data_IF_600902703700
#
_entry.id   IF_600902703700
#
_cell.length_a   1.000
_cell.length_b   1.000
_cell.length_c   1.000
_cell.angle_alpha   90.00
_cell.angle_beta   90.00
_cell.angle_gamma   90.00
#
_symmetry.space_group_name_H-M   'P 1'
#
loop_
_entity.id
_entity.type
_entity.pdbx_description
1 polymer ?
#
# COMPACT_ATOMS: atom_id res chain seq x y z
N UNK A 1 1.88 27.61 23.23
CA UNK A 1 0.85 27.51 22.29
C UNK A 1 1.02 26.33 21.70
N UNK A 2 1.33 24.85 21.69
CA UNK A 2 0.96 24.19 21.13
C UNK A 2 -0.43 23.22 21.79
N UNK A 3 -0.06 23.40 23.06
CA UNK A 3 -1.39 22.89 23.41
C UNK A 3 -2.68 23.39 24.04
N UNK A 4 -2.92 24.67 23.67
CA UNK A 4 -4.27 25.13 22.74
C UNK A 4 -4.67 24.85 21.52
N UNK A 5 -3.65 24.97 20.79
CA UNK A 5 -4.05 24.10 18.93
C UNK A 5 -4.31 22.90 19.38
N UNK A 6 -4.05 21.99 20.12
CA UNK A 6 -4.34 20.59 19.80
C UNK A 6 -5.50 20.32 20.73
N UNK A 7 -5.96 21.53 21.66
CA UNK A 7 -7.24 21.20 22.50
C UNK A 7 -7.96 21.86 21.68
N UNK A 8 -7.82 22.71 20.73
CA UNK A 8 -8.98 23.42 19.44
C UNK A 8 -9.25 22.48 18.73
N UNK A 9 -8.27 21.59 18.27
CA UNK A 9 -8.65 20.68 17.61
C UNK A 9 -9.23 19.65 18.29
N UNK A 10 -9.03 19.05 18.99
CA UNK A 10 -9.95 18.24 19.85
C UNK A 10 -11.25 18.14 20.43
N UNK A 11 -11.38 19.63 20.40
CA UNK A 11 -12.86 20.32 20.41
C UNK A 11 -13.89 20.23 19.79
N UNK A 12 -13.14 20.56 18.51
CA UNK A 12 -13.69 20.55 17.14
C UNK A 12 -13.76 19.28 16.45
N UNK A 13 -13.02 18.46 16.54
CA UNK A 13 -13.31 16.59 16.51
C UNK A 13 -14.91 16.45 17.09
N UNK A 14 -14.87 16.71 18.66
CA UNK A 14 -15.91 15.80 19.40
C UNK A 14 -17.39 17.19 19.02
N UNK A 15 -17.02 17.95 18.83
CA UNK A 15 -18.14 19.39 18.94
C UNK A 15 -18.32 20.13 17.77
N UNK A 16 -17.51 20.12 16.29
CA UNK A 16 -17.60 20.91 15.76
C UNK A 16 -18.83 20.89 14.74
N UNK A 17 -19.51 20.01 14.63
CA UNK A 17 -21.11 19.71 13.96
C UNK A 17 -21.60 20.66 14.80
N UNK A 18 -21.87 21.03 15.93
CA UNK A 18 -22.72 21.58 16.56
C UNK A 18 -22.38 22.94 16.16
N UNK A 19 -21.16 23.74 15.78
CA UNK A 19 -20.92 24.88 16.06
C UNK A 19 -20.09 25.36 14.85
N UNK A 20 -20.44 24.94 13.73
CA UNK A 20 -20.10 24.94 12.31
C UNK A 20 -20.09 26.60 11.45
N UNK A 21 -20.64 27.40 12.34
CA UNK A 21 -20.20 28.97 11.86
C UNK A 21 -19.02 29.44 12.10
N UNK A 22 -19.09 28.91 13.70
CA UNK A 22 -17.74 29.55 14.22
C UNK A 22 -16.92 29.16 13.52
N UNK A 23 -16.38 27.72 13.52
CA UNK A 23 -15.27 26.85 13.02
C UNK A 23 -15.25 27.40 11.56
N UNK A 24 -15.89 27.23 10.46
CA UNK A 24 -15.97 28.30 9.58
C UNK A 24 -14.94 28.91 9.65
N UNK A 25 -15.53 30.08 10.28
CA UNK A 25 -15.17 31.66 10.04
C UNK A 25 -14.04 31.79 11.15
N UNK A 26 -13.61 30.92 11.63
CA UNK A 26 -12.51 31.48 12.93
C UNK A 26 -11.27 30.36 11.81
N UNK A 27 -11.62 28.95 11.54
CA UNK A 27 -10.18 28.37 10.79
C UNK A 27 -9.86 29.41 9.42
N UNK A 28 -10.93 29.94 8.65
CA UNK A 28 -10.67 30.78 7.67
C UNK A 28 -9.56 31.80 8.26
N UNK A 29 -9.94 32.77 8.97
CA UNK A 29 -9.11 33.72 9.32
C UNK A 29 -8.22 33.27 10.49
N UNK A 30 -7.89 31.95 10.93
CA UNK A 30 -7.07 32.18 12.13
C UNK A 30 -5.38 32.61 11.38
N UNK A 31 -4.69 32.41 12.06
CA UNK A 31 -3.03 32.56 11.23
C UNK A 31 -2.37 30.83 11.55
N UNK A 32 -1.76 30.76 10.54
CA UNK A 32 -1.27 29.34 9.95
C UNK A 32 0.02 28.69 11.12
N UNK A 33 0.85 29.64 11.93
CA UNK A 33 1.76 29.32 12.52
C UNK A 33 1.37 28.27 13.76
N UNK A 34 0.33 28.57 14.60
CA UNK A 34 0.10 27.64 15.72
C UNK A 34 -0.18 26.15 15.41
N UNK A 35 -0.67 25.93 13.87
CA UNK A 35 -1.12 24.87 13.04
C UNK A 35 0.37 24.35 12.55
N UNK A 36 1.35 24.92 12.17
CA UNK A 36 2.43 24.23 11.59
C UNK A 36 3.26 23.15 12.77
N UNK A 37 2.98 23.62 14.12
CA UNK A 37 3.67 22.82 14.91
C UNK A 37 2.77 21.42 15.26
N UNK A 38 1.82 21.25 14.51
CA UNK A 38 0.50 20.31 14.75
C UNK A 38 0.19 19.49 13.21
N UNK A 39 1.05 19.67 12.43
CA UNK A 39 0.79 19.00 10.90
C UNK A 39 0.73 17.59 11.11
N UNK A 40 1.20 16.77 12.03
CA UNK A 40 1.12 15.34 12.05
C UNK A 40 -0.60 15.14 12.33
N UNK A 41 -0.59 15.42 13.46
CA UNK A 41 -2.41 15.21 14.23
C UNK A 41 -3.40 16.29 13.04
N UNK A 42 -3.15 16.88 12.43
CA UNK A 42 -3.79 17.47 11.00
C UNK A 42 -4.46 16.58 10.23
N UNK A 43 -2.90 15.85 9.62
CA UNK A 43 -3.12 14.72 8.99
C UNK A 43 -3.78 13.55 9.35
N UNK A 44 -3.59 12.95 10.70
CA UNK A 44 -4.67 12.31 10.83
C UNK A 44 -5.96 12.42 10.97
N UNK A 45 -6.64 13.45 10.65
CA UNK A 45 -8.27 13.68 10.63
C UNK A 45 -8.65 14.02 9.46
N UNK A 46 -7.65 13.40 8.14
CA UNK A 46 -8.24 13.55 7.05
C UNK A 46 -9.35 12.32 6.69
N UNK A 47 -9.00 10.89 7.80
CA UNK A 47 -9.64 9.73 7.84
C UNK A 47 -11.33 10.18 8.83
N UNK A 48 -11.16 10.92 9.46
CA UNK A 48 -12.36 11.35 10.18
C UNK A 48 -13.77 10.97 9.70
N UNK A 49 -14.60 10.40 10.09
CA UNK A 49 -16.29 9.99 9.78
C UNK A 49 -16.69 10.85 9.24
N UNK A 50 -16.80 12.30 10.07
CA UNK A 50 -17.47 13.90 9.49
C UNK A 50 -17.15 13.96 8.46
N UNK A 51 -17.52 14.69 7.51
CA UNK A 51 -16.89 14.70 6.51
C UNK A 51 -17.03 16.68 6.23
N UNK A 52 -17.24 16.99 7.44
CA UNK A 52 -17.38 19.12 7.58
C UNK A 52 -16.24 18.55 8.43
N UNK A 53 -15.87 17.98 8.91
CA UNK A 53 -14.53 17.93 9.96
C UNK A 53 -13.39 17.92 8.70
N UNK A 54 -12.96 16.68 7.45
CA UNK A 54 -12.51 16.78 6.95
C UNK A 54 -11.93 17.82 6.31
N UNK A 55 -13.54 18.53 5.64
CA UNK A 55 -13.30 19.40 4.73
C UNK A 55 -12.51 20.73 5.29
N UNK A 56 -12.59 21.03 6.65
CA UNK A 56 -12.26 22.23 7.51
C UNK A 56 -10.85 21.85 7.33
N UNK A 57 -10.31 20.50 7.91
CA UNK A 57 -8.73 19.99 8.08
C UNK A 57 -7.88 20.20 6.85
N UNK A 58 -8.33 19.56 5.76
CA UNK A 58 -8.20 19.42 4.36
C UNK A 58 -8.00 21.40 3.73
N UNK A 59 -8.74 22.28 4.26
CA UNK A 59 -8.99 23.39 3.65
C UNK A 59 -7.60 24.67 4.81
N UNK A 60 -7.28 23.67 6.06
CA UNK A 60 -6.41 24.06 6.52
C UNK A 60 -4.98 23.90 6.27
N UNK A 61 -4.95 22.62 5.86
CA UNK A 61 -3.68 21.89 5.23
C UNK A 61 -3.32 22.94 3.92
N UNK A 62 -4.04 22.92 3.07
CA UNK A 62 -3.78 23.57 1.93
C UNK A 62 -3.72 25.33 2.13
N UNK A 63 -4.15 25.93 2.85
CA UNK A 63 -3.70 27.28 3.65
C UNK A 63 -2.52 26.89 3.83
N UNK A 64 -2.06 26.34 5.19
CA UNK A 64 -0.58 26.04 5.53
C UNK A 64 0.32 25.77 4.08
N UNK A 65 0.55 25.17 3.47
CA UNK A 65 0.66 24.70 1.84
C UNK A 65 1.20 25.72 1.25
N UNK A 66 0.26 26.90 0.67
CA UNK A 66 0.55 27.47 0.17
C UNK A 66 1.28 28.78 0.99
N UNK A 67 1.82 28.60 2.09
CA UNK A 67 2.87 29.74 2.34
C UNK A 67 4.14 29.10 2.82
N UNK A 68 3.42 27.63 3.28
CA UNK A 68 5.22 26.89 3.93
C UNK A 68 5.09 25.21 2.99
N UNK A 69 4.99 25.27 1.92
CA UNK A 69 4.72 24.17 1.26
C UNK A 69 5.80 23.21 1.17
N UNK A 70 6.88 23.00 1.80
CA UNK A 70 7.94 22.25 2.29
C UNK A 70 7.17 21.23 3.89
N UNK A 71 6.43 22.07 4.43
CA UNK A 71 5.81 20.93 5.64
C UNK A 71 4.36 20.21 5.18
N UNK A 72 4.32 20.55 4.17
CA UNK A 72 3.11 19.89 3.49
C UNK A 72 3.32 18.58 2.28
N UNK A 73 4.02 19.34 1.61
CA UNK A 73 4.26 18.42 0.22
C UNK A 73 4.76 16.64 0.79
N UNK A 74 5.94 16.35 1.80
CA UNK A 74 6.35 15.01 2.03
C UNK A 74 4.95 14.50 2.62
N UNK A 75 4.09 14.71 3.35
CA UNK A 75 3.29 13.69 4.59
C UNK A 75 1.98 14.08 3.17
N UNK A 76 1.78 14.70 1.91
CA UNK A 76 0.87 14.87 1.38
C UNK A 76 1.21 13.56 0.09
N UNK A 77 2.46 13.62 -0.35
CA UNK A 77 2.66 12.46 -1.31
C UNK A 77 2.68 10.87 -0.54
N UNK A 78 3.07 11.13 0.44
CA UNK A 78 3.43 9.53 1.41
C UNK A 78 1.89 9.60 1.35
N UNK A 79 1.13 10.45 1.64
CA UNK A 79 -0.14 9.73 2.04
C UNK A 79 -1.30 9.71 1.10
N UNK A 80 -0.96 10.27 -0.03
CA UNK A 80 -1.83 9.60 -1.29
C UNK A 80 -1.47 8.21 -1.87
N UNK A 81 -0.40 7.84 -1.22
CA UNK A 81 0.59 6.65 -1.78
C UNK A 81 -0.02 5.52 -0.92
N UNK A 82 -0.25 5.79 0.45
CA UNK A 82 -0.45 5.16 1.09
C UNK A 82 -2.33 4.61 1.97
N UNK A 83 -3.09 5.88 1.21
CA UNK A 83 -4.32 5.63 1.14
C UNK A 83 -4.53 4.47 0.10
N UNK A 84 -5.43 3.65 1.28
CA UNK A 84 -6.64 2.42 0.33
C UNK A 84 -7.45 2.97 -0.02
N UNK A 85 -7.13 2.30 -1.22
CA UNK A 85 -8.51 2.22 -2.32
C UNK A 85 -9.62 0.91 -1.54
N UNK A 86 -10.19 1.97 -0.36
CA UNK A 86 -11.29 0.99 0.57
C UNK A 86 -12.43 1.56 -0.57
N UNK A 87 -13.57 0.27 -0.76
CA UNK A 87 -14.47 0.65 -1.49
C UNK A 87 -15.84 1.82 -0.53
N UNK A 88 -14.93 2.48 0.81
CA UNK A 88 -16.42 3.27 1.09
C UNK A 88 -15.81 4.38 0.37
N UNK A 89 -17.27 5.74 0.87
CA UNK A 89 -17.03 6.73 -0.10
C UNK A 89 -16.62 7.85 0.54
N UNK A 90 -15.81 7.53 1.01
CA UNK A 90 -15.23 8.85 2.19
C UNK A 90 -13.62 8.89 1.22
N UNK A 91 -13.25 9.27 -0.41
CA UNK A 91 -12.34 9.33 -0.55
C UNK A 91 -11.19 10.40 0.02
N UNK A 92 -10.33 9.53 1.35
CA UNK A 92 -9.37 10.41 1.69
C UNK A 92 -8.44 10.65 0.51
N UNK A 93 -8.30 10.09 -0.34
CA UNK A 93 -7.16 9.88 -1.65
C UNK A 93 -7.47 11.14 -2.31
N UNK A 94 -8.90 11.20 -2.73
CA UNK A 94 -9.18 12.85 -2.89
C UNK A 94 -8.97 14.05 -2.29
N UNK A 95 -8.57 13.86 -0.72
CA UNK A 95 -8.31 15.13 -0.17
C UNK A 95 -6.78 15.47 -0.39
N UNK A 96 -6.44 14.17 -0.29
CA UNK A 96 -4.76 14.23 -0.50
C UNK A 96 -4.39 14.54 -2.17
N UNK A 97 -5.34 14.32 -2.96
CA UNK A 97 -5.47 14.93 -4.15
C UNK A 97 -5.59 16.09 -4.15
N UNK A 98 -6.49 16.97 -3.63
CA UNK A 98 -6.54 18.22 -4.02
C UNK A 98 -5.73 18.99 -3.16
N UNK A 99 -5.21 18.39 -1.71
CA UNK A 99 -4.18 19.12 -1.04
C UNK A 99 -2.54 19.47 -2.02
N UNK A 100 -2.04 18.28 -2.68
CA UNK A 100 -1.59 17.77 -3.88
C UNK A 100 -1.63 19.04 -5.08
N UNK A 101 -2.80 18.90 -5.10
CA UNK A 101 -3.27 20.09 -6.75
C UNK A 101 -3.23 21.76 -5.95
N UNK A 102 -3.67 22.12 -5.10
CA UNK A 102 -3.60 23.23 -4.41
C UNK A 102 -1.81 23.57 -4.50
N UNK A 103 -1.03 22.74 -3.98
CA UNK A 103 0.56 23.22 -3.85
C UNK A 103 1.14 23.32 -5.17
N UNK A 104 0.79 22.64 -6.35
CA UNK A 104 1.10 22.67 -7.63
C UNK A 104 0.14 24.22 -7.96
N UNK A 105 -0.87 24.50 -7.60
CA UNK A 105 -1.81 25.70 -8.33
C UNK A 105 -1.01 26.68 -7.64
N UNK A 106 -0.33 26.29 -6.35
CA UNK A 106 0.56 27.66 -5.38
C UNK A 106 1.66 28.34 -6.30
N UNK A 107 2.74 26.95 -6.98
CA UNK A 107 3.36 27.09 -8.10
C UNK A 107 4.63 26.43 -7.38
N UNK A 108 4.55 25.45 -6.55
CA UNK A 108 5.23 24.20 -5.95
C UNK A 108 5.10 22.92 -6.27
N UNK A 109 5.20 23.50 -8.03
CA UNK A 109 5.31 21.77 -8.69
C UNK A 109 6.32 21.00 -9.05
N UNK A 110 7.17 21.83 -8.91
CA UNK A 110 9.15 21.56 -9.35
C UNK A 110 9.25 20.69 -8.23
N UNK A 111 8.87 21.47 -6.49
CA UNK A 111 8.75 20.63 -5.35
C UNK A 111 7.96 19.51 -5.54
N UNK A 112 7.27 19.60 -5.46
CA UNK A 112 6.43 17.87 -5.91
C UNK A 112 6.84 16.81 -6.54
N UNK A 113 7.09 16.98 -7.72
CA UNK A 113 7.90 16.47 -8.61
C UNK A 113 9.33 15.96 -8.03
N UNK A 114 9.74 16.72 -7.87
CA UNK A 114 11.36 16.26 -7.55
C UNK A 114 10.91 15.28 -5.89
N UNK A 115 9.98 15.82 -4.91
CA UNK A 115 9.97 15.35 -3.60
C UNK A 115 9.18 13.70 -4.32
N UNK A 116 9.13 13.50 -5.05
CA UNK A 116 7.66 12.01 -5.79
C UNK A 116 8.95 11.26 -6.57
N UNK A 117 9.83 11.89 -6.94
CA UNK A 117 11.30 11.09 -7.69
C UNK A 117 11.94 10.99 -6.44
N UNK A 118 12.17 11.43 -5.49
CA UNK A 118 13.09 11.00 -4.92
C UNK A 118 12.13 9.97 -3.52
N UNK A 119 11.23 10.23 -3.69
CA UNK A 119 10.44 9.44 -2.49
C UNK A 119 10.48 7.87 -3.49
N UNK A 120 10.17 8.05 -4.26
CA UNK A 120 10.09 6.75 -5.28
C UNK A 120 11.58 6.18 -5.61
N UNK A 121 12.50 6.35 -5.70
CA UNK A 121 13.85 6.42 -5.69
C UNK A 121 14.73 6.13 -4.34
N UNK A 122 14.18 6.02 -3.28
CA UNK A 122 14.77 5.95 -1.91
C UNK A 122 13.96 4.70 -1.54
N UNK A 123 12.61 4.43 -1.67
CA UNK A 123 12.06 3.00 -1.96
C UNK A 123 12.41 2.17 -2.43
N UNK A 124 12.95 2.21 -3.57
CA UNK A 124 13.64 1.86 -4.86
C UNK A 124 14.97 0.99 -4.12
N UNK A 125 15.66 2.06 -3.36
CA UNK A 125 16.89 1.68 -2.99
C UNK A 125 16.86 1.16 -1.81
N UNK A 126 15.89 1.08 -0.82
CA UNK A 126 15.72 0.52 0.24
C UNK A 126 14.98 -0.72 0.12
N UNK A 127 14.56 -1.12 -0.79
CA UNK A 127 13.96 -2.53 -1.04
C UNK A 127 13.98 -2.98 -2.75
N UNK A 128 14.90 -4.42 -2.51
CA UNK A 128 15.29 -4.52 -3.46
C UNK A 128 14.26 -5.63 -4.07
N UNK A 129 14.59 -6.07 -5.33
CA UNK A 129 13.64 -6.78 -5.57
C UNK A 129 14.40 -8.34 -5.30
N UNK A 130 15.46 -8.92 -4.84
CA UNK A 130 15.75 -9.91 -4.57
C UNK A 130 15.32 -10.25 -2.75
N UNK A 131 15.22 -9.26 -2.50
CA UNK A 131 15.40 -9.25 -0.70
C UNK A 131 13.75 -9.46 -0.60
N UNK A 132 12.58 -8.40 -1.70
CA UNK A 132 11.15 -8.83 -1.60
C UNK A 132 11.46 -10.60 -2.39
N UNK A 133 11.51 -11.10 -3.20
CA UNK A 133 11.52 -11.90 -3.35
C UNK A 133 12.21 -12.91 -2.14
N UNK A 134 13.13 -13.14 -1.60
CA UNK A 134 13.42 -13.31 -0.37
C UNK A 134 12.40 -13.42 0.83
N UNK A 135 12.03 -12.39 0.95
CA UNK A 135 11.13 -12.48 1.71
C UNK A 135 9.54 -13.13 1.92
N UNK A 136 9.34 -12.87 0.60
CA UNK A 136 7.80 -13.85 0.38
C UNK A 136 8.23 -15.28 0.34
N UNK A 137 9.25 -15.59 -0.11
CA UNK A 137 9.58 -17.16 -0.22
C UNK A 137 9.73 -17.43 1.17
N UNK A 138 10.44 -16.93 1.97
CA UNK A 138 10.44 -17.06 3.26
C UNK A 138 8.84 -17.43 3.88
N UNK A 139 8.39 -16.38 3.82
CA UNK A 139 7.09 -16.58 4.16
C UNK A 139 5.97 -18.06 3.94
N UNK A 140 6.48 -18.08 2.46
CA UNK A 140 5.57 -19.33 1.38
C UNK A 140 6.24 -20.42 2.83
N UNK A 141 7.59 -20.64 2.41
CA UNK A 141 7.90 -21.77 3.17
C UNK A 141 6.90 -22.88 4.28
N UNK A 142 7.14 -22.10 5.20
CA UNK A 142 6.89 -22.85 5.94
C UNK A 142 5.35 -23.40 6.02
N UNK A 143 4.59 -22.58 5.08
CA UNK A 143 3.08 -23.01 4.14
C UNK A 143 3.28 -24.17 3.66
N UNK A 144 3.93 -24.10 2.39
CA UNK A 144 4.63 -25.03 1.32
C UNK A 144 4.88 -26.13 1.96
N UNK A 145 5.42 -26.23 3.10
CA UNK A 145 6.07 -27.75 3.65
C UNK A 145 4.97 -28.22 4.22
N UNK A 146 4.03 -27.55 4.86
CA UNK A 146 2.86 -28.17 5.40
C UNK A 146 1.81 -28.56 4.09
N UNK A 147 1.92 -27.93 3.10
CA UNK A 147 0.99 -28.53 2.08
C UNK A 147 1.21 -29.52 1.69
N UNK A 148 2.78 -29.73 1.39
CA UNK A 148 3.57 -30.57 0.68
C UNK A 148 3.14 -31.99 1.73
N UNK A 149 3.39 -31.72 2.81
CA UNK A 149 3.60 -33.08 3.87
C UNK A 149 1.85 -33.86 3.81
N UNK A 150 0.93 -32.83 3.13
CA UNK A 150 -0.46 -33.15 3.40
C UNK A 150 -0.61 -34.20 2.02
N UNK A 151 -0.39 -33.32 1.25
CA UNK A 151 -0.37 -34.03 -0.52
C UNK A 151 0.57 -35.43 -0.44
N UNK A 152 1.28 -35.61 0.24
CA UNK A 152 2.07 -36.48 0.40
C UNK A 152 1.33 -37.74 1.31
N UNK A 153 1.01 -37.56 2.71
CA UNK A 153 -0.43 -38.32 3.46
C UNK A 153 -1.40 -38.91 2.15
N UNK A 154 -1.67 -37.89 1.29
CA UNK A 154 -3.24 -38.33 0.63
C UNK A 154 -2.65 -38.97 -0.33
N UNK A 155 -1.87 -38.91 -1.10
CA UNK A 155 -0.97 -39.77 -2.26
C UNK A 155 -0.74 -40.96 -1.52
N UNK A 156 -0.39 -41.23 -0.48
CA UNK A 156 0.18 -42.53 -0.10
C UNK A 156 -1.51 -43.32 -0.05
N UNK A 157 -2.16 -42.19 0.78
CA UNK A 157 -3.71 -42.78 0.98
C UNK A 157 -4.45 -43.54 -0.23
N UNK A 158 -4.36 -42.93 -0.89
CA UNK A 158 -4.96 -43.11 -2.61
C UNK A 158 -4.26 -44.02 -3.22
N UNK A 159 -3.04 -44.12 -3.12
CA UNK A 159 -2.17 -44.99 -3.85
C UNK A 159 -2.47 -46.97 -3.07
N UNK A 160 -2.77 -46.53 -1.80
CA UNK A 160 -3.26 -48.05 -1.06
C UNK A 160 -4.75 -48.34 -1.12
N UNK A 161 -5.42 -47.13 -1.82
CA UNK A 161 -7.01 -48.09 -2.23
C UNK A 161 -6.55 -48.82 -3.26
N UNK A 162 -7.58 -50.07 -2.98
CA UNK A 162 -7.64 -51.15 -3.94
C UNK A 162 -8.84 -51.07 -5.01
N UNK A 163 -9.49 -50.42 -4.78
CA UNK A 163 -11.01 -49.83 -4.99
C UNK A 163 -10.91 -48.84 -6.54
N UNK A 164 -10.20 -48.19 -6.27
CA UNK A 164 -9.60 -47.38 -7.55
C UNK A 164 -8.88 -47.61 -8.34
N UNK A 165 -9.23 -47.53 -9.65
CA UNK A 165 -8.50 -48.06 -10.91
C UNK A 165 -7.06 -46.64 -11.21
N UNK A 166 -5.99 -47.36 -11.74
CA UNK A 166 -4.85 -46.40 -11.77
C UNK A 166 -5.18 -45.48 -12.27
N UNK A 167 -5.84 -44.83 -13.56
CA UNK A 167 -6.66 -43.52 -14.12
C UNK A 167 -7.13 -42.89 -12.91
N UNK A 168 -8.02 -43.21 -12.44
CA UNK A 168 -9.11 -42.67 -11.36
C UNK A 168 -8.02 -41.91 -10.28
N UNK A 169 -6.96 -42.68 -10.02
CA UNK A 169 -6.08 -42.59 -8.64
C UNK A 169 -5.10 -41.64 -8.90
N UNK A 170 -4.68 -41.55 -10.34
CA UNK A 170 -3.79 -40.62 -11.08
C UNK A 170 -4.81 -38.80 -10.88
N UNK A 171 -5.82 -38.85 -11.58
CA UNK A 171 -6.74 -37.81 -11.57
C UNK A 171 -7.18 -37.31 -10.40
N UNK A 172 -6.61 -38.01 -9.06
CA UNK A 172 -7.78 -37.59 -7.53
C UNK A 172 -6.21 -36.77 -7.40
N UNK A 173 -4.94 -37.45 -7.77
CA UNK A 173 -3.73 -37.21 -6.98
C UNK A 173 -3.08 -35.67 -7.72
N UNK A 174 -3.93 -35.16 -9.02
CA UNK A 174 -3.65 -34.66 -10.09
C UNK A 174 -4.43 -32.94 -9.53
N UNK A 175 -5.57 -33.46 -8.82
CA UNK A 175 -6.72 -32.35 -8.99
C UNK A 175 -6.43 -32.16 -7.08
N UNK A 176 -5.80 -33.10 -6.28
CA UNK A 176 -5.22 -32.43 -5.02
C UNK A 176 -4.53 -31.59 -5.10
N UNK A 177 -3.00 -32.12 -5.81
CA UNK A 177 -1.96 -31.34 -6.19
C UNK A 177 -2.88 -29.99 -6.57
N UNK A 178 -3.30 -29.96 -7.68
CA UNK A 178 -3.98 -28.50 -8.06
C UNK A 178 -4.47 -27.43 -6.73
N UNK A 179 -5.56 -28.14 -6.44
CA UNK A 179 -6.14 -27.54 -5.04
C UNK A 179 -5.44 -27.23 -3.84
N UNK A 180 -4.01 -28.28 -3.48
CA UNK A 180 -3.75 -27.52 -2.41
C UNK A 180 -2.41 -26.74 -2.69
N UNK A 181 -1.78 -26.77 -4.37
CA UNK A 181 -0.44 -25.53 -4.52
C UNK A 181 -0.72 -24.19 -5.10
N UNK A 182 -2.27 -24.28 -5.58
CA UNK A 182 -3.09 -22.95 -6.56
C UNK A 182 -2.71 -21.63 -5.40
N UNK A 183 -2.82 -21.70 -4.11
CA UNK A 183 -1.91 -20.71 -3.23
C UNK A 183 -0.82 -20.35 -2.86
N UNK A 184 0.13 -21.27 -3.25
CA UNK A 184 1.61 -21.22 -3.66
C UNK A 184 2.12 -20.38 -4.88
N UNK A 185 1.21 -21.54 -5.51
CA UNK A 185 1.21 -20.87 -7.20
C UNK A 185 0.73 -19.04 -7.39
N UNK A 186 -0.21 -19.06 -6.81
CA UNK A 186 -0.74 -17.70 -7.23
C UNK A 186 0.38 -16.54 -6.52
N UNK A 187 0.83 -16.83 -5.42
CA UNK A 187 1.63 -16.17 -4.64
C UNK A 187 2.79 -15.87 -5.23
N UNK A 188 3.75 -16.71 -5.67
CA UNK A 188 4.69 -16.54 -6.87
C UNK A 188 4.60 -15.95 -7.91
N UNK A 189 3.23 -16.43 -8.36
CA UNK A 189 2.98 -15.69 -10.08
C UNK A 189 2.07 -14.24 -9.58
N UNK A 190 2.19 -13.48 -8.75
CA UNK A 190 1.77 -12.18 -8.50
C UNK A 190 3.06 -11.31 -8.15
N UNK A 191 3.81 -12.19 -7.57
CA UNK A 191 5.21 -11.91 -7.65
C UNK A 191 5.94 -11.52 -8.98
N UNK A 192 5.94 -12.58 -9.50
CA UNK A 192 7.03 -12.76 -10.54
C UNK A 192 6.10 -11.49 -11.84
N UNK A 193 4.60 -11.16 -11.58
CA UNK A 193 4.22 -10.04 -12.54
C UNK A 193 4.57 -8.33 -11.73
N UNK A 194 4.63 -8.62 -10.34
CA UNK A 194 5.27 -6.86 -9.88
C UNK A 194 6.32 -6.86 -10.32
N UNK A 195 7.64 -8.34 -10.56
CA UNK A 195 8.96 -8.15 -11.10
C UNK A 195 9.04 -7.47 -12.38
N UNK A 196 8.03 -8.21 -13.68
CA UNK A 196 8.25 -8.63 -15.06
C UNK A 196 7.71 -7.22 -15.86
N UNK A 197 7.85 -5.73 -15.04
CA UNK A 197 8.01 -4.75 -15.39
C UNK A 197 9.28 -3.78 -16.37
N UNK A 198 9.45 -3.03 -17.23
CA UNK A 198 10.60 -3.10 -17.30
C UNK A 198 11.70 -2.27 -16.08
N UNK A 199 13.08 -2.78 -16.63
CA UNK A 199 14.04 -2.40 -15.35
C UNK A 199 14.33 -1.03 -15.77
N UNK A 200 14.47 -0.40 -14.29
CA UNK A 200 14.68 0.97 -14.83
C UNK A 200 15.62 1.60 -14.25
N UNK A 201 16.46 0.04 -13.77
CA UNK A 201 18.46 0.74 -13.20
C UNK A 201 18.96 -0.62 -13.54
N UNK A 202 20.70 -0.34 -13.49
CA UNK A 202 21.30 -1.28 -13.91
C UNK A 202 21.57 -2.40 -12.99
N UNK A 203 21.17 -2.59 -11.68
CA UNK A 203 20.40 -3.49 -10.79
C UNK A 203 19.15 -4.59 -11.06
N UNK A 204 18.76 -3.99 -11.37
CA UNK A 204 17.23 -4.58 -11.84
C UNK A 204 17.19 -5.31 -13.29
N UNK A 205 18.14 -4.70 -14.11
CA UNK A 205 18.81 -5.29 -15.61
C UNK A 205 19.33 -6.58 -14.93
N UNK A 206 20.33 -6.57 -13.69
CA UNK A 206 21.87 -7.43 -13.20
C UNK A 206 20.38 -8.13 -12.71
N UNK A 207 19.11 -8.30 -11.93
CA UNK A 207 18.43 -9.54 -11.68
C UNK A 207 17.38 -9.93 -12.67
N UNK A 208 17.12 -9.50 -13.43
CA UNK A 208 16.26 -9.97 -14.76
C UNK A 208 17.24 -11.13 -15.36
N UNK A 209 18.18 -10.45 -15.40
CA UNK A 209 19.53 -11.48 -16.32
C UNK A 209 19.90 -12.40 -15.49
N UNK A 210 20.05 -12.82 -14.07
CA UNK A 210 20.05 -13.67 -13.11
C UNK A 210 18.85 -14.91 -13.10
N UNK A 211 17.78 -14.01 -12.45
CA UNK A 211 16.82 -15.13 -11.90
C UNK A 211 15.61 -14.76 -12.50
N UNK A 212 14.95 -14.06 -13.70
CA UNK A 212 13.65 -14.02 -14.41
C UNK A 212 13.74 -15.30 -15.50
N UNK A 213 14.45 -16.34 -15.57
CA UNK A 213 14.60 -17.62 -16.59
C UNK A 213 14.01 -18.21 -15.89
N UNK A 214 14.85 -18.41 -14.56
CA UNK A 214 15.04 -19.57 -13.15
C UNK A 214 13.22 -19.31 -12.95
N UNK A 215 13.04 -18.02 -12.47
CA UNK A 215 11.52 -17.95 -11.70
C UNK A 215 10.28 -18.35 -12.74
N UNK A 216 10.61 -18.03 -13.88
CA UNK A 216 9.66 -18.48 -15.34
C UNK A 216 9.32 -20.11 -15.37
N UNK A 217 10.74 -20.57 -15.42
CA UNK A 217 10.97 -22.24 -15.26
C UNK A 217 10.49 -23.26 -13.67
N UNK A 218 10.87 -22.53 -12.75
CA UNK A 218 10.16 -22.81 -11.83
C UNK A 218 8.58 -22.48 -11.76
N UNK A 219 8.39 -21.79 -12.06
CA UNK A 219 6.32 -21.41 -11.95
C UNK A 219 5.92 -22.63 -12.92
N UNK A 220 6.44 -22.35 -14.27
CA UNK A 220 5.47 -23.69 -15.21
C UNK A 220 6.17 -25.14 -14.85
N UNK A 221 7.06 -24.93 -14.08
CA UNK A 221 7.32 -26.93 -13.32
C UNK A 221 6.32 -27.14 -12.54
N UNK A 222 6.45 -26.05 -11.34
CA UNK A 222 5.05 -25.60 -10.78
C UNK A 222 3.66 -26.44 -10.98
N UNK A 223 3.16 -25.57 -12.17
CA UNK A 223 1.81 -25.65 -13.04
C UNK A 223 1.58 -27.08 -13.92
N UNK A 224 2.76 -27.44 -14.19
CA UNK A 224 2.74 -29.00 -15.37
C UNK A 224 2.73 -30.31 -14.52
N UNK A 225 2.64 -29.73 -13.02
CA UNK A 225 2.15 -31.62 -12.28
C UNK A 225 0.90 -31.69 -11.95
#
# INVERSE_FOLDING_TARGET
>A
MTKIALRLLHVFENYGIYIVRVYREGFANTPISPWEKIIPQLFTRLDHPEPFVQDQICSLICRIGIISPHLIVYPAIVGISTATVAYDNNDTRCLYQNIIDSLIQSGSEMLVKEIQKMISELQRVTVLWEETLLNKLTQLQGETDKRFARLKKENERVNNNNQLTKEEKDDIIKNNYNSLLKPVIHIIESFYNEINNEPQNDHERWFHQNYKEILEEAINNLKDT
#
